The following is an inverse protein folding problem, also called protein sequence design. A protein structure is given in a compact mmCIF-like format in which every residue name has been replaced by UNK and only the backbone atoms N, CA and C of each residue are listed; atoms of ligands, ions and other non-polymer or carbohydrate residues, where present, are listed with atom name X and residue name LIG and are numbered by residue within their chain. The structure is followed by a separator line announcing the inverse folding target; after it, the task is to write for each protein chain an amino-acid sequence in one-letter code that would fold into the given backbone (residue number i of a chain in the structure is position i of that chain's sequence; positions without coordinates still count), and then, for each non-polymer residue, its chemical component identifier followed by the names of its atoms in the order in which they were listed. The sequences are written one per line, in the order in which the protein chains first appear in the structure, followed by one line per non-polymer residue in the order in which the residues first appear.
data_IF_121106966887
#
_entry.id   IF_121106966887
#
_cell.length_a   1.000
_cell.length_b   1.000
_cell.length_c   1.000
_cell.angle_alpha   90.00
_cell.angle_beta   90.00
_cell.angle_gamma   90.00
#
_symmetry.space_group_name_H-M   'P 1'
#
loop_
_entity.id
_entity.type
_entity.pdbx_description
1 polymer ?
#
# COMPACT_ATOMS: atom_id res chain seq x y z
N UNK A 1 36.82 13.92 -3.87
CA UNK A 1 35.35 14.27 -3.35
C UNK A 1 34.45 14.74 -4.25
N UNK A 2 33.18 14.07 -4.20
CA UNK A 2 32.17 13.97 -5.33
C UNK A 2 31.79 12.97 -6.05
N UNK A 3 31.17 11.86 -5.97
CA UNK A 3 29.25 12.31 -6.07
C UNK A 3 28.28 11.85 -4.61
N UNK A 4 27.90 12.57 -4.00
CA UNK A 4 26.75 12.64 -2.95
C UNK A 4 25.70 12.25 -3.91
N UNK A 5 25.17 10.81 -3.79
CA UNK A 5 24.31 10.59 -4.90
C UNK A 5 23.04 11.16 -3.43
N UNK A 6 22.16 11.89 -4.00
CA UNK A 6 20.85 12.64 -3.56
C UNK A 6 20.04 11.74 -4.15
N UNK A 7 19.84 10.54 -3.98
CA UNK A 7 18.64 9.68 -4.25
C UNK A 7 17.29 10.48 -3.44
N UNK A 8 16.69 11.81 -4.18
CA UNK A 8 15.82 12.09 -4.15
C UNK A 8 14.90 10.81 -4.00
N UNK A 9 14.38 10.87 -3.13
CA UNK A 9 13.14 9.33 -2.49
C UNK A 9 11.68 10.62 -3.77
N UNK A 10 11.77 10.10 -5.04
CA UNK A 10 10.71 10.54 -6.05
C UNK A 10 9.40 9.98 -5.07
N UNK A 11 8.60 11.20 -4.87
CA UNK A 11 7.11 10.76 -4.39
C UNK A 11 6.63 10.35 -6.06
N UNK A 12 6.49 8.98 -6.20
CA UNK A 12 5.71 9.24 -7.42
C UNK A 12 3.99 8.65 -6.80
N UNK A 13 3.21 9.33 -7.53
CA UNK A 13 1.53 9.44 -7.12
C UNK A 13 0.80 8.28 -7.40
N UNK A 14 0.46 7.36 -7.44
CA UNK A 14 -0.25 5.84 -7.74
C UNK A 14 -1.48 6.62 -8.22
N UNK A 15 -2.31 6.39 -9.28
CA UNK A 15 -3.62 6.86 -9.87
C UNK A 15 -4.62 5.51 -9.57
N UNK A 16 -5.51 5.94 -8.58
CA UNK A 16 -6.39 4.96 -8.24
C UNK A 16 -7.89 5.30 -9.10
N UNK A 17 -8.81 4.72 -9.61
CA UNK A 17 -9.95 4.97 -10.42
C UNK A 17 -11.35 4.98 -8.70
N UNK A 18 -11.88 5.60 -9.21
CA UNK A 18 -13.15 5.96 -8.14
C UNK A 18 -13.46 4.36 -7.23
N UNK A 19 -13.70 3.51 -8.24
CA UNK A 19 -13.95 2.18 -7.22
C UNK A 19 -12.86 1.78 -6.27
N UNK A 20 -11.38 1.60 -6.73
CA UNK A 20 -10.46 1.40 -6.23
C UNK A 20 -10.65 2.42 -4.73
N UNK A 21 -10.17 4.00 -5.08
CA UNK A 21 -10.68 4.47 -3.78
C UNK A 21 -11.21 4.46 -2.65
N UNK A 22 -12.55 4.02 -2.80
CA UNK A 22 -13.97 3.88 -2.39
C UNK A 22 -13.46 2.62 -1.62
N UNK A 23 -13.32 1.48 -1.97
CA UNK A 23 -12.77 0.28 -1.52
C UNK A 23 -11.75 0.57 -0.87
N UNK A 24 -10.77 1.25 -0.78
CA UNK A 24 -9.68 1.77 0.11
C UNK A 24 -10.04 2.34 1.19
N UNK A 25 -10.73 3.35 1.04
CA UNK A 25 -11.34 4.09 2.07
C UNK A 25 -12.00 3.42 3.03
N UNK A 26 -13.27 2.49 2.39
CA UNK A 26 -13.84 1.71 3.57
C UNK A 26 -13.15 0.71 4.29
N UNK A 27 -11.67 0.16 3.43
CA UNK A 27 -11.32 -0.72 4.47
C UNK A 27 -10.21 0.35 5.30
N UNK A 28 -9.54 1.24 5.30
CA UNK A 28 -8.91 2.59 6.21
C UNK A 28 -10.36 2.79 6.85
N UNK A 29 -11.26 2.79 7.00
CA UNK A 29 -12.22 3.39 8.38
C UNK A 29 -12.35 1.80 9.05
N UNK A 30 -12.38 0.91 8.34
CA UNK A 30 -12.63 -0.37 9.25
C UNK A 30 -11.60 -0.98 9.81
N UNK A 31 -10.02 -0.31 9.18
CA UNK A 31 -9.04 -0.55 10.16
C UNK A 31 -8.21 0.52 11.32
N UNK A 32 -9.08 1.68 10.89
CA UNK A 32 -8.91 2.81 11.79
C UNK A 32 -9.78 2.33 13.14
N UNK A 33 -11.02 1.64 13.15
CA UNK A 33 -11.50 1.44 13.84
C UNK A 33 -10.97 0.62 15.00
N UNK A 34 -10.49 -0.49 14.47
CA UNK A 34 -9.47 -1.77 14.99
C UNK A 34 -8.43 -0.81 16.08
N UNK A 35 -8.01 -0.12 15.06
CA UNK A 35 -6.17 0.93 15.17
C UNK A 35 -7.03 1.40 17.00
N UNK A 36 -7.83 2.44 17.17
CA UNK A 36 -8.74 3.08 17.76
C UNK A 36 -8.82 2.07 19.15
N UNK A 37 -9.80 1.22 18.71
CA UNK A 37 -10.12 0.74 20.19
C UNK A 37 -8.72 -0.01 20.75
N UNK A 38 -7.81 -0.03 20.19
CA UNK A 38 -6.51 -0.55 20.78
C UNK A 38 -5.71 0.62 21.37
N UNK A 39 -6.29 1.34 21.39
CA UNK A 39 -5.06 2.62 21.50
C UNK A 39 -4.12 3.16 20.53
N UNK A 40 -4.22 2.95 19.82
CA UNK A 40 -3.64 3.31 18.41
C UNK A 40 -3.75 4.05 17.25
N UNK A 41 -2.92 4.68 17.04
CA UNK A 41 -2.93 6.27 16.04
C UNK A 41 -3.71 5.36 15.37
N UNK A 42 -4.85 6.27 14.25
CA UNK A 42 -5.17 5.91 12.75
C UNK A 42 -3.97 5.94 12.05
N UNK A 43 -4.09 5.39 10.73
CA UNK A 43 -3.65 5.43 9.54
C UNK A 43 -4.20 6.35 8.67
N UNK A 44 -3.64 7.12 7.52
CA UNK A 44 -3.70 7.62 6.92
C UNK A 44 -4.18 6.65 5.07
N UNK A 45 -5.25 6.95 4.27
CA UNK A 45 -5.57 6.50 3.29
C UNK A 45 -3.94 5.81 2.50
N UNK A 46 -3.68 7.06 2.28
CA UNK A 46 -2.15 7.36 1.35
C UNK A 46 -1.20 6.11 2.38
N UNK A 47 -1.21 5.98 3.53
CA UNK A 47 -0.03 5.34 4.00
C UNK A 47 -0.09 3.76 4.33
N UNK A 48 -1.53 3.31 3.95
CA UNK A 48 -2.37 2.00 3.77
C UNK A 48 -2.21 1.51 2.41
N UNK A 49 -2.06 1.99 1.64
CA UNK A 49 -1.61 1.99 0.03
C UNK A 49 -0.14 1.78 0.18
N UNK A 50 0.84 2.83 0.52
CA UNK A 50 2.01 2.04 0.63
C UNK A 50 2.11 1.12 1.15
N UNK A 51 2.02 0.46 2.56
CA UNK A 51 2.03 -0.30 3.65
C UNK A 51 1.50 -2.03 2.60
N UNK A 52 0.25 -1.77 1.87
CA UNK A 52 -0.37 -2.64 1.34
C UNK A 52 0.76 -2.70 0.22
N UNK A 53 1.19 -1.98 -0.63
CA UNK A 53 1.66 -2.25 -2.00
C UNK A 53 3.47 -2.80 -1.61
N UNK A 54 4.19 -2.77 -0.71
CA UNK A 54 4.86 -2.85 0.27
C UNK A 54 5.00 -4.62 0.18
N UNK A 55 4.39 -5.10 0.70
CA UNK A 55 3.98 -6.01 0.95
C UNK A 55 3.51 -6.57 0.15
N UNK A 56 2.63 -6.78 -0.57
CA UNK A 56 2.25 -6.97 -2.13
C UNK A 56 3.50 -6.86 -2.83
N UNK A 57 3.96 -6.30 -3.38
CA UNK A 57 5.36 -6.39 -4.00
C UNK A 57 6.07 -7.56 -4.25
N UNK A 58 6.70 -7.76 -2.47
CA UNK A 58 7.37 -9.26 -2.11
C UNK A 58 5.95 -10.63 -2.34
N UNK A 59 5.40 -10.58 -2.21
CA UNK A 59 4.46 -11.68 -2.05
C UNK A 59 3.91 -11.91 -3.83
N UNK A 60 4.04 -11.20 -4.70
CA UNK A 60 3.66 -11.08 -5.98
C UNK A 60 4.55 -12.10 -6.76
N UNK A 61 3.18 -13.36 -7.67
CA UNK A 61 3.79 -14.47 -8.78
C UNK A 61 3.24 -14.29 -9.89
N UNK A 62 3.38 -14.79 -10.68
CA UNK A 62 2.96 -15.24 -11.96
C UNK A 62 2.11 -16.46 -12.10
N UNK A 63 1.19 -16.87 -12.01
CA UNK A 63 0.57 -18.00 -11.90
C UNK A 63 0.94 -18.92 -13.08
N UNK A 64 0.23 -20.05 -13.52
CA UNK A 64 0.96 -20.56 -14.52
C UNK A 64 0.02 -20.46 -15.71
N UNK A 65 -1.01 -19.47 -15.71
CA UNK A 65 -2.17 -18.69 -16.55
C UNK A 65 -1.40 -17.88 -17.31
N UNK A 66 -0.38 -17.41 -16.56
CA UNK A 66 0.40 -15.78 -17.00
C UNK A 66 -0.51 -14.78 -15.79
N UNK A 67 -1.26 -14.81 -15.03
CA UNK A 67 -2.32 -14.02 -14.49
C UNK A 67 -1.28 -13.22 -12.81
N UNK A 68 -1.20 -12.07 -13.07
CA UNK A 68 -0.43 -11.74 -11.34
C UNK A 68 -1.34 -11.88 -11.00
N UNK A 69 -0.78 -12.77 -9.45
CA UNK A 69 -1.17 -13.10 -8.10
C UNK A 69 -0.49 -12.50 -6.82
N UNK A 70 -1.33 -12.29 -5.99
CA UNK A 70 -0.77 -12.22 -4.33
C UNK A 70 -0.88 -13.25 -3.71
N UNK A 71 0.26 -14.01 -3.81
CA UNK A 71 0.50 -15.78 -2.66
C UNK A 71 0.74 -14.86 -1.18
N UNK A 72 -0.57 -15.26 -0.20
CA UNK A 72 -0.80 -15.36 0.74
C UNK A 72 -0.33 -16.20 1.66
N UNK A 73 1.29 -15.70 2.40
CA UNK A 73 1.74 -17.58 3.09
C UNK A 73 0.76 -18.04 4.66
#
# INVERSE_FOLDING_TARGET
MSQKAWSKRMAVTVRLNDSEQERLRRKAIELNKVLINRGLEPIKDSELVHRILDQAIEATEVSSSGEIIIVLN
#
